data_IF_553748609768
#
_entry.id   IF_553748609768
#
_cell.length_a   1.000
_cell.length_b   1.000
_cell.length_c   1.000
_cell.angle_alpha   90.00
_cell.angle_beta   90.00
_cell.angle_gamma   90.00
#
_symmetry.space_group_name_H-M   'P 1'
#
loop_
_entity.id
_entity.type
_entity.pdbx_description
1 polymer ?
#
# COMPACT_ATOMS: atom_id res chain seq x y z
N UNK A 1 -2.33 -75.01 27.21
CA UNK A 1 -2.84 -74.23 28.38
C UNK A 1 -3.24 -72.88 28.31
N UNK A 2 -4.43 -72.47 28.92
CA UNK A 2 -4.69 -70.86 29.06
C UNK A 2 -4.19 -71.33 30.76
N UNK A 3 -4.24 -70.29 31.22
CA UNK A 3 -4.96 -69.19 32.32
C UNK A 3 -5.02 -67.93 32.12
N UNK A 4 -5.63 -66.75 31.91
CA UNK A 4 -6.41 -65.63 32.24
C UNK A 4 -5.68 -65.01 33.77
N UNK A 5 -5.57 -63.72 33.61
CA UNK A 5 -5.97 -62.94 34.66
C UNK A 5 -5.51 -61.56 34.90
N UNK A 6 -5.39 -60.01 34.33
CA UNK A 6 -5.92 -59.35 35.49
C UNK A 6 -6.20 -57.95 34.86
N UNK A 7 -7.26 -57.41 34.71
CA UNK A 7 -7.96 -56.50 34.15
C UNK A 7 -7.72 -54.90 35.05
N UNK A 8 -7.44 -54.16 34.77
CA UNK A 8 -6.63 -52.74 35.05
C UNK A 8 -8.17 -51.90 35.30
N UNK A 9 -8.00 -51.03 36.25
CA UNK A 9 -9.03 -50.25 36.76
C UNK A 9 -9.04 -48.70 35.87
N UNK A 10 -10.74 -48.79 36.04
CA UNK A 10 -11.63 -47.34 35.70
C UNK A 10 -10.50 -46.31 36.07
N UNK A 11 -10.78 -44.93 35.36
CA UNK A 11 -11.06 -43.92 36.07
C UNK A 11 -9.51 -43.22 36.11
N UNK A 12 -9.58 -42.41 34.44
CA UNK A 12 -9.34 -40.71 34.75
C UNK A 12 -9.82 -40.16 33.52
N UNK A 13 -11.10 -39.40 33.74
CA UNK A 13 -11.06 -38.91 32.38
C UNK A 13 -10.44 -37.64 32.39
N UNK A 14 -9.57 -37.15 31.18
CA UNK A 14 -9.27 -36.41 30.56
C UNK A 14 -9.81 -35.05 31.29
N UNK A 15 -9.21 -33.81 32.04
CA UNK A 15 -9.98 -32.39 32.19
C UNK A 15 -9.63 -32.12 30.81
N UNK A 16 -10.56 -31.78 29.64
CA UNK A 16 -10.80 -31.11 28.51
C UNK A 16 -9.92 -29.46 29.20
N UNK A 17 -9.46 -28.80 28.57
CA UNK A 17 -9.66 -26.93 28.83
C UNK A 17 -11.07 -26.33 28.47
N UNK A 18 -11.51 -25.81 29.00
CA UNK A 18 -12.40 -25.06 29.13
C UNK A 18 -12.21 -24.04 27.81
N UNK A 19 -12.33 -24.59 26.73
CA UNK A 19 -12.93 -23.39 25.47
C UNK A 19 -14.26 -22.74 25.75
N UNK A 20 -14.16 -21.88 25.76
CA UNK A 20 -15.47 -20.95 25.57
C UNK A 20 -16.21 -20.65 25.07
N UNK A 21 -17.75 -21.88 25.46
CA UNK A 21 -18.70 -22.48 24.56
C UNK A 21 -19.02 -21.46 23.84
N UNK A 22 -19.09 -21.44 22.42
CA UNK A 22 -19.21 -20.14 21.06
C UNK A 22 -20.91 -19.85 21.41
N UNK A 23 -21.48 -18.81 21.88
CA UNK A 23 -21.99 -17.65 21.84
C UNK A 23 -22.31 -17.80 20.39
N UNK A 24 -23.25 -17.55 19.73
CA UNK A 24 -24.16 -17.39 18.62
C UNK A 24 -23.25 -16.57 17.61
N UNK A 25 -22.96 -16.51 16.64
CA UNK A 25 -22.49 -15.90 15.93
C UNK A 25 -22.93 -14.41 15.97
N UNK A 26 -22.17 -13.42 16.47
CA UNK A 26 -22.33 -12.21 16.53
C UNK A 26 -23.23 -11.55 15.28
N UNK A 27 -24.39 -11.23 15.06
CA UNK A 27 -24.89 -10.51 14.08
C UNK A 27 -23.77 -9.57 13.62
N UNK A 28 -22.84 -9.58 12.47
CA UNK A 28 -21.93 -8.83 12.11
C UNK A 28 -22.42 -7.10 12.39
N UNK A 29 -22.50 -6.86 13.28
CA UNK A 29 -22.68 -5.31 13.00
C UNK A 29 -21.62 -4.58 12.19
N UNK A 30 -21.89 -4.82 10.92
CA UNK A 30 -21.47 -3.90 10.22
C UNK A 30 -21.01 -2.48 10.53
N UNK A 31 -19.52 -1.96 11.30
CA UNK A 31 -19.70 -0.38 11.84
C UNK A 31 -19.51 0.13 10.99
N UNK A 32 -20.39 1.17 10.56
CA UNK A 32 -20.14 1.96 9.62
C UNK A 32 -18.69 2.78 9.98
N UNK A 33 -18.20 2.78 8.29
CA UNK A 33 -16.57 3.40 8.21
C UNK A 33 -16.39 4.81 8.89
N UNK A 34 -15.76 5.13 10.16
CA UNK A 34 -15.51 6.67 10.34
C UNK A 34 -14.50 7.55 9.62
N UNK A 35 -13.47 6.76 8.53
CA UNK A 35 -12.90 7.78 7.64
C UNK A 35 -13.31 7.28 6.32
N UNK A 36 -13.76 8.61 5.50
CA UNK A 36 -14.31 8.52 3.95
C UNK A 36 -13.81 9.32 3.41
N UNK A 37 -14.00 9.23 2.05
CA UNK A 37 -13.11 9.59 0.83
C UNK A 37 -14.04 11.18 1.20
N UNK A 38 -15.64 11.43 1.49
CA UNK A 38 -16.05 12.51 1.50
C UNK A 38 -15.34 13.31 2.73
N UNK A 39 -15.09 12.82 3.70
CA UNK A 39 -15.10 13.36 5.20
C UNK A 39 -13.56 13.31 5.27
N UNK A 40 -12.45 12.87 4.54
CA UNK A 40 -11.10 12.97 4.43
C UNK A 40 -10.42 13.90 3.81
N UNK A 41 -9.31 14.57 4.03
CA UNK A 41 -8.51 15.04 2.69
C UNK A 41 -7.16 14.47 2.86
N UNK A 42 -6.56 14.06 1.57
CA UNK A 42 -5.34 13.59 1.30
C UNK A 42 -4.34 14.65 0.56
N UNK A 43 -3.42 14.62 1.34
CA UNK A 43 -2.29 15.32 0.72
C UNK A 43 -1.43 14.36 0.08
N UNK A 44 -0.98 14.32 -0.95
CA UNK A 44 -0.49 13.25 -1.89
C UNK A 44 0.67 13.50 -3.13
N UNK A 45 1.50 12.60 -3.23
CA UNK A 45 2.68 13.04 -4.61
C UNK A 45 2.36 11.49 -4.86
N UNK A 46 2.06 11.21 -5.89
CA UNK A 46 1.44 9.97 -7.02
C UNK A 46 2.81 9.69 -8.28
N UNK A 47 3.41 9.40 -8.51
CA UNK A 47 4.14 9.03 -9.83
C UNK A 47 4.42 8.07 -9.97
N UNK A 48 4.05 7.58 -11.31
CA UNK A 48 4.60 6.18 -12.09
C UNK A 48 5.49 6.39 -13.18
N UNK A 49 6.35 6.00 -13.47
CA UNK A 49 6.49 4.95 -14.67
C UNK A 49 6.33 4.05 -15.39
N UNK A 50 5.95 4.77 -16.32
CA UNK A 50 4.86 3.70 -17.07
C UNK A 50 5.66 3.07 -18.61
N UNK A 51 6.05 2.08 -19.21
CA UNK A 51 6.59 1.72 -20.19
C UNK A 51 5.28 0.98 -20.90
N UNK A 52 5.23 1.09 -22.31
CA UNK A 52 4.63 0.64 -23.46
C UNK A 52 5.24 -0.05 -24.56
N UNK A 53 5.20 -0.88 -24.73
CA UNK A 53 5.29 -1.81 -25.79
C UNK A 53 5.02 -1.46 -27.13
N UNK A 54 5.91 -1.17 -28.38
CA UNK A 54 5.19 -1.15 -29.23
C UNK A 54 5.41 -2.17 -30.40
N UNK A 55 4.73 -3.31 -30.92
CA UNK A 55 5.36 -3.88 -32.18
C UNK A 55 6.38 -3.80 -32.99
N UNK A 56 5.63 -1.93 -33.89
CA UNK A 56 6.51 -1.59 -34.84
C UNK A 56 6.71 -0.29 -34.10
N UNK A 57 7.80 0.43 -34.04
CA UNK A 57 8.13 1.80 -34.02
C UNK A 57 7.18 2.60 -34.25
N UNK A 58 6.72 4.30 -33.59
CA UNK A 58 5.90 4.92 -34.13
C UNK A 58 6.50 6.00 -35.46
N UNK A 59 6.54 6.47 -36.31
CA UNK A 59 6.99 7.18 -37.37
C UNK A 59 7.17 8.73 -36.92
N UNK A 60 5.97 9.37 -35.85
CA UNK A 60 6.12 10.28 -35.12
C UNK A 60 5.86 10.18 -33.52
N UNK A 61 6.24 11.23 -33.21
CA UNK A 61 5.72 11.37 -31.78
C UNK A 61 4.04 12.82 -31.54
N UNK A 62 4.05 13.36 -32.59
CA UNK A 62 3.12 14.33 -32.78
C UNK A 62 1.68 13.98 -31.62
N UNK A 63 1.36 12.74 -31.74
CA UNK A 63 0.05 12.09 -30.59
C UNK A 63 0.46 12.64 -29.20
N UNK A 64 1.70 12.48 -28.24
CA UNK A 64 1.74 13.17 -27.37
C UNK A 64 1.01 14.49 -26.84
N UNK A 65 0.63 15.54 -27.44
CA UNK A 65 -0.18 16.16 -26.99
C UNK A 65 -1.59 16.01 -27.15
N UNK A 66 -1.49 15.41 -27.76
CA UNK A 66 -3.49 14.63 -28.17
C UNK A 66 -3.59 13.72 -26.76
N UNK A 67 -2.81 12.89 -26.76
CA UNK A 67 -2.92 12.04 -25.61
C UNK A 67 -2.28 12.15 -24.10
N UNK A 68 -1.91 13.51 -24.46
CA UNK A 68 -1.72 14.11 -22.53
C UNK A 68 -3.22 14.60 -22.57
N UNK A 69 -3.80 15.74 -23.23
CA UNK A 69 -5.35 15.91 -23.03
C UNK A 69 -6.38 15.51 -22.91
N UNK A 70 -6.36 13.75 -23.66
CA UNK A 70 -6.67 13.31 -23.58
C UNK A 70 -6.90 12.53 -22.12
N UNK A 71 -5.80 11.94 -21.34
CA UNK A 71 -6.19 12.06 -20.07
C UNK A 71 -6.48 12.78 -18.93
N UNK A 72 -6.77 13.67 -18.54
CA UNK A 72 -7.05 14.71 -18.06
C UNK A 72 -8.05 14.26 -17.47
N UNK A 73 -9.29 14.20 -18.32
CA UNK A 73 -10.63 13.56 -17.64
C UNK A 73 -10.95 12.39 -16.50
N UNK A 74 -9.66 11.36 -16.88
CA UNK A 74 -9.32 10.35 -16.25
C UNK A 74 -8.04 10.72 -14.93
N UNK A 75 -8.12 11.92 -14.49
CA UNK A 75 -7.46 12.29 -13.06
C UNK A 75 -6.13 11.53 -13.40
N UNK A 76 -5.48 11.24 -15.04
CA UNK A 76 -4.30 10.63 -15.14
C UNK A 76 -3.48 11.62 -15.90
N UNK A 77 -2.26 12.24 -15.51
CA UNK A 77 -1.54 13.27 -16.28
C UNK A 77 -0.02 12.64 -16.68
N UNK A 78 0.06 13.14 -18.17
CA UNK A 78 1.32 12.49 -18.42
C UNK A 78 2.49 13.73 -18.50
N UNK A 79 3.66 13.80 -17.60
CA UNK A 79 3.83 14.52 -17.84
C UNK A 79 5.04 14.93 -18.49
N UNK A 80 5.58 13.70 -18.81
CA UNK A 80 6.64 13.38 -20.01
C UNK A 80 7.02 11.97 -20.50
N UNK A 81 6.92 12.05 -21.98
CA UNK A 81 7.58 11.33 -23.06
C UNK A 81 8.96 10.91 -23.02
N UNK A 82 9.52 9.73 -23.16
CA UNK A 82 10.83 9.33 -23.80
C UNK A 82 10.63 8.08 -24.83
N UNK A 83 10.75 8.06 -25.75
CA UNK A 83 10.96 6.24 -26.41
C UNK A 83 12.27 5.96 -26.39
N UNK A 84 12.61 4.89 -26.12
CA UNK A 84 13.81 3.89 -25.75
C UNK A 84 13.84 3.27 -27.26
N UNK A 85 14.55 3.45 -27.67
CA UNK A 85 14.36 2.11 -29.14
C UNK A 85 15.03 0.98 -28.51
N UNK A 86 14.61 -0.53 -29.71
CA UNK A 86 14.00 -0.18 -30.93
C UNK A 86 12.45 0.32 -30.37
N UNK A 87 11.57 0.02 -29.42
CA UNK A 87 10.09 -0.09 -29.20
C UNK A 87 9.81 0.05 -27.85
N UNK A 88 10.20 0.72 -26.79
CA UNK A 88 9.64 1.10 -26.09
C UNK A 88 9.09 2.82 -25.77
N UNK A 89 7.86 2.80 -25.63
CA UNK A 89 7.52 4.18 -25.23
C UNK A 89 7.67 4.18 -23.45
N UNK A 90 8.18 5.55 -22.85
CA UNK A 90 8.37 5.27 -21.12
C UNK A 90 7.65 6.85 -21.10
N UNK A 91 6.90 6.42 -20.35
CA UNK A 91 5.67 8.01 -19.84
C UNK A 91 6.24 8.26 -18.16
N UNK A 92 5.84 9.38 -17.83
CA UNK A 92 6.07 9.78 -16.29
C UNK A 92 4.82 10.24 -16.52
N UNK A 93 3.72 9.32 -15.44
CA UNK A 93 2.71 9.71 -15.07
C UNK A 93 2.26 10.19 -13.62
N UNK A 94 1.61 11.40 -13.42
CA UNK A 94 0.84 11.35 -12.05
C UNK A 94 -0.28 11.35 -11.78
N UNK A 95 -0.68 10.70 -11.35
CA UNK A 95 -2.37 10.30 -10.90
C UNK A 95 -2.95 11.09 -9.63
N UNK A 96 -4.20 11.29 -9.60
CA UNK A 96 -5.19 11.86 -7.83
C UNK A 96 -4.81 10.36 -7.33
N UNK A 97 -5.46 9.99 -6.24
CA UNK A 97 -5.63 9.37 -5.09
C UNK A 97 -6.30 8.67 -5.16
N UNK A 98 -7.49 8.38 -6.35
CA UNK A 98 -8.73 7.88 -6.49
C UNK A 98 -8.61 6.87 -7.98
N UNK A 99 -7.29 6.78 -8.51
CA UNK A 99 -7.44 6.11 -9.51
C UNK A 99 -6.54 4.50 -9.19
N UNK A 100 -7.23 3.57 -9.56
CA UNK A 100 -6.58 2.81 -9.44
C UNK A 100 -5.55 2.19 -10.41
N UNK A 101 -3.92 1.68 -10.38
CA UNK A 101 -2.67 1.92 -10.58
C UNK A 101 -2.79 1.52 -12.03
N UNK A 102 -3.68 0.21 -12.03
CA UNK A 102 -4.49 -1.02 -13.32
C UNK A 102 -5.05 0.00 -14.23
N UNK A 103 -5.51 1.19 -14.00
CA UNK A 103 -6.34 1.67 -15.15
C UNK A 103 -5.21 3.28 -16.14
N UNK A 104 -4.02 2.96 -15.23
CA UNK A 104 -3.06 3.66 -16.17
C UNK A 104 -2.89 3.45 -17.65
N UNK A 105 -2.29 1.76 -17.41
CA UNK A 105 -1.78 1.31 -18.88
C UNK A 105 -3.21 1.52 -19.98
N UNK A 106 -4.89 0.62 -19.36
CA UNK A 106 -5.55 0.67 -19.96
C UNK A 106 -6.08 2.19 -20.50
N UNK A 107 -5.99 3.11 -20.43
CA UNK A 107 -6.62 4.72 -20.90
C UNK A 107 -5.26 4.83 -21.41
N UNK A 108 -4.19 5.12 -21.51
CA UNK A 108 -2.66 5.37 -21.92
C UNK A 108 -3.30 4.57 -23.26
N UNK A 109 -3.20 3.88 -23.10
CA UNK A 109 -3.05 2.14 -24.39
C UNK A 109 -3.86 2.38 -25.02
N UNK A 110 -5.32 2.76 -24.29
CA UNK A 110 -6.27 2.57 -25.23
C UNK A 110 -6.40 3.73 -26.15
N UNK A 111 -6.53 5.14 -25.53
CA UNK A 111 -6.79 6.37 -25.72
C UNK A 111 -5.38 6.64 -27.68
N UNK A 112 -4.44 6.34 -26.95
CA UNK A 112 -3.26 6.20 -27.86
C UNK A 112 -3.62 5.55 -29.07
N UNK A 113 -4.24 4.37 -28.88
CA UNK A 113 -4.47 3.18 -30.01
C UNK A 113 -5.43 3.68 -30.66
N UNK A 114 -6.99 4.84 -29.89
CA UNK A 114 -7.59 4.96 -31.15
C UNK A 114 -6.69 6.21 -31.69
N UNK A 115 -5.85 7.05 -31.48
CA UNK A 115 -4.83 8.04 -32.27
C UNK A 115 -4.45 7.61 -33.08
N UNK A 116 -3.75 6.67 -33.64
CA UNK A 116 -3.13 5.58 -34.23
C UNK A 116 -3.63 4.64 -35.33
N UNK A 117 -4.78 4.92 -34.71
CA UNK A 117 -5.93 3.45 -35.67
C UNK A 117 -5.55 3.47 -36.96
N UNK A 118 -5.62 4.83 -37.49
CA UNK A 118 -5.91 4.85 -38.76
C UNK A 118 -4.42 4.55 -39.72
N UNK A 119 -3.45 4.67 -38.60
CA UNK A 119 -1.96 4.80 -39.44
C UNK A 119 -0.89 3.03 -38.78
N UNK A 120 -1.53 2.56 -37.38
CA UNK A 120 -0.75 1.41 -37.03
C UNK A 120 -2.07 0.56 -36.47
N UNK A 121 -2.58 -0.18 -37.04
CA UNK A 121 -3.81 -0.90 -36.14
C UNK A 121 -3.11 -2.10 -35.72
N UNK A 122 -3.57 -2.05 -34.24
CA UNK A 122 -3.23 -3.06 -33.39
C UNK A 122 -1.50 -2.66 -32.98
N UNK A 123 -0.92 -1.44 -32.78
CA UNK A 123 0.22 -0.91 -32.43
C UNK A 123 1.15 -1.34 -31.11
N UNK A 124 0.42 -2.14 -30.52
CA UNK A 124 0.90 -2.11 -29.30
C UNK A 124 0.98 -4.38 -28.73
N UNK A 125 2.10 -4.25 -28.07
CA UNK A 125 1.97 -5.53 -27.76
C UNK A 125 1.02 -6.01 -26.39
N UNK A 126 0.54 -6.98 -25.66
CA UNK A 126 -0.28 -7.22 -24.36
C UNK A 126 0.54 -6.61 -23.54
N UNK A 127 1.86 -6.67 -23.33
CA UNK A 127 2.43 -6.68 -22.28
C UNK A 127 2.34 -5.38 -22.07
N UNK A 128 3.09 -4.96 -20.28
CA UNK A 128 3.55 -3.66 -19.66
C UNK A 128 4.02 -3.69 -18.58
N UNK A 129 5.65 -2.32 -18.17
CA UNK A 129 5.77 -1.96 -16.97
C UNK A 129 4.75 -0.76 -16.17
N UNK A 130 4.73 -1.02 -15.10
CA UNK A 130 4.42 0.35 -14.26
C UNK A 130 5.32 0.03 -13.00
N UNK A 131 5.76 0.95 -12.71
CA UNK A 131 6.73 1.26 -11.45
C UNK A 131 6.22 2.92 -10.56
N UNK A 132 5.66 2.48 -9.32
CA UNK A 132 5.70 3.93 -8.47
C UNK A 132 7.41 4.47 -8.04
N UNK A 133 7.16 6.01 -8.35
CA UNK A 133 8.64 6.75 -8.67
C UNK A 133 7.68 7.60 -7.57
N UNK A 134 8.96 7.87 -6.25
CA UNK A 134 8.96 8.95 -5.84
C UNK A 134 10.11 10.31 -5.95
N UNK A 135 9.78 11.31 -5.46
CA UNK A 135 11.24 12.84 -5.50
C UNK A 135 12.45 11.69 -4.85
N UNK A 136 11.98 10.75 -3.84
CA UNK A 136 13.29 10.17 -2.91
C UNK A 136 13.37 8.58 -3.28
N UNK A 137 14.33 7.79 -3.47
CA UNK A 137 14.22 6.40 -3.53
C UNK A 137 14.17 5.45 -2.72
N UNK A 138 13.71 4.43 -2.57
CA UNK A 138 13.26 3.46 -1.73
C UNK A 138 14.07 3.30 -0.34
N UNK A 139 15.52 2.79 -0.83
CA UNK A 139 16.72 3.16 0.37
C UNK A 139 16.73 4.38 1.19
N UNK A 140 16.10 5.17 0.94
CA UNK A 140 16.06 6.58 1.62
C UNK A 140 14.71 6.87 2.17
N UNK A 141 13.60 6.63 1.96
CA UNK A 141 12.44 6.53 2.30
C UNK A 141 12.89 5.37 3.69
N UNK A 142 12.79 3.99 3.06
CA UNK A 142 13.19 3.43 4.44
C UNK A 142 13.97 3.21 5.41
N UNK A 143 15.14 4.33 5.08
CA UNK A 143 16.24 4.85 6.09
C UNK A 143 15.34 5.64 6.77
N UNK A 144 14.59 6.92 5.94
CA UNK A 144 14.06 7.77 6.71
C UNK A 144 12.95 7.26 8.08
N UNK A 145 12.04 6.04 7.23
CA UNK A 145 10.95 5.63 8.29
C UNK A 145 12.36 4.75 9.67
N UNK A 146 13.02 4.15 9.11
CA UNK A 146 13.94 3.57 10.43
C UNK A 146 14.57 4.73 11.07
N UNK A 147 14.85 5.89 10.72
CA UNK A 147 15.22 6.58 11.47
C UNK A 147 14.14 7.77 12.48
N UNK A 148 13.36 7.56 11.91
CA UNK A 148 12.07 8.25 12.43
C UNK A 148 12.25 8.51 14.04
N UNK A 149 12.09 7.64 14.74
CA UNK A 149 12.09 7.40 16.08
C UNK A 149 13.38 8.39 16.54
N UNK A 150 14.24 8.34 16.33
CA UNK A 150 15.56 8.99 16.33
C UNK A 150 15.50 10.69 15.81
N UNK A 151 14.69 10.91 14.99
CA UNK A 151 14.32 12.03 14.69
C UNK A 151 13.45 13.21 15.84
N UNK A 152 12.99 12.60 16.17
CA UNK A 152 11.79 12.82 17.49
C UNK A 152 12.21 12.16 18.73
N UNK A 153 12.94 13.02 19.10
CA UNK A 153 13.73 12.60 20.18
C UNK A 153 12.71 12.48 21.44
N UNK A 154 12.52 12.03 22.32
CA UNK A 154 11.33 12.34 23.73
C UNK A 154 12.03 13.06 25.41
N UNK A 155 11.52 13.59 25.62
CA UNK A 155 12.19 14.63 26.60
C UNK A 155 12.47 13.37 27.86
N UNK A 156 12.57 12.35 27.68
CA UNK A 156 12.79 10.80 28.62
C UNK A 156 13.26 9.79 27.86
N UNK A 157 14.54 9.25 28.11
CA UNK A 157 15.17 8.42 27.08
C UNK A 157 14.14 7.13 27.33
N UNK A 158 13.62 6.90 28.38
CA UNK A 158 12.87 5.48 29.03
C UNK A 158 11.63 5.71 27.76
N UNK A 159 10.77 6.54 27.61
CA UNK A 159 9.71 6.79 26.75
C UNK A 159 10.17 6.53 25.07
N UNK A 160 11.20 6.74 24.86
CA UNK A 160 11.94 6.41 23.64
C UNK A 160 12.68 5.18 23.63
N UNK A 161 13.00 4.45 24.42
CA UNK A 161 13.61 2.75 24.21
C UNK A 161 11.81 1.93 24.26
N UNK A 162 10.95 2.82 25.39
CA UNK A 162 10.07 2.02 25.07
C UNK A 162 8.78 2.27 23.72
N UNK A 163 9.25 3.27 22.88
CA UNK A 163 8.58 3.50 21.70
C UNK A 163 8.92 2.60 20.35
N UNK A 164 10.36 2.01 20.95
CA UNK A 164 10.77 0.78 20.05
C UNK A 164 10.65 -0.51 20.05
N UNK A 165 9.53 -1.06 21.04
CA UNK A 165 8.57 -2.06 20.78
C UNK A 165 7.60 -1.92 19.76
N UNK A 166 7.09 -0.81 19.46
CA UNK A 166 6.45 -0.48 18.68
C UNK A 166 6.35 0.14 17.62
N UNK A 167 7.47 0.06 17.02
CA UNK A 167 8.02 -0.08 15.49
C UNK A 167 7.82 -1.72 14.60
N UNK A 168 7.50 -1.73 13.40
CA UNK A 168 7.93 -2.77 13.06
C UNK A 168 8.46 -2.48 11.83
N UNK A 169 9.46 -3.47 11.48
CA UNK A 169 10.38 -3.94 10.41
C UNK A 169 9.92 -5.72 10.14
N UNK A 170 10.09 -6.20 8.97
CA UNK A 170 10.13 -6.72 8.50
C UNK A 170 11.05 -7.52 7.36
N UNK A 171 12.44 -7.94 8.25
CA UNK A 171 13.40 -8.05 7.37
C UNK A 171 13.01 -9.39 5.58
N UNK A 172 11.87 -9.78 6.08
CA UNK A 172 11.49 -10.86 4.80
C UNK A 172 10.79 -10.44 3.68
N UNK A 173 10.11 -8.86 3.67
CA UNK A 173 9.47 -8.37 3.07
C UNK A 173 10.56 -7.32 2.39
N UNK A 174 10.44 -7.28 0.30
CA UNK A 174 11.94 -6.65 0.32
C UNK A 174 10.87 -5.93 -0.86
N UNK A 175 10.72 -4.60 -1.36
CA UNK A 175 10.03 -3.81 -1.88
C UNK A 175 10.65 -3.43 -3.03
N UNK A 176 11.72 -3.90 -3.49
CA UNK A 176 12.99 -3.92 -4.05
C UNK A 176 11.94 -4.61 -5.63
N UNK A 177 11.66 -6.32 -4.84
CA UNK A 177 11.53 -7.02 -5.76
C UNK A 177 9.57 -6.66 -6.80
N UNK A 178 10.29 -6.99 -7.92
CA UNK A 178 9.40 -6.76 -9.04
C UNK A 178 8.16 -7.32 -8.85
N UNK A 179 6.94 -7.16 -8.70
CA UNK A 179 5.78 -8.47 -8.83
C UNK A 179 5.59 -8.37 -10.09
N UNK A 180 4.47 -9.91 -10.65
CA UNK A 180 3.92 -9.84 -11.68
C UNK A 180 2.48 -9.98 -11.46
N UNK A 181 2.43 -10.26 -12.81
CA UNK A 181 1.06 -10.84 -13.36
C UNK A 181 1.16 -11.65 -14.74
N UNK A 182 0.18 -11.83 -14.86
CA UNK A 182 -0.47 -12.59 -16.63
C UNK A 182 -0.07 -11.49 -17.76
N UNK A 183 0.44 -10.12 -17.56
CA UNK A 183 0.36 -8.81 -18.11
C UNK A 183 1.16 -8.01 -17.38
N UNK A 184 1.76 -7.71 -16.61
CA UNK A 184 2.18 -6.59 -15.95
C UNK A 184 3.27 -7.33 -14.98
N UNK A 185 4.47 -6.42 -15.31
CA UNK A 185 5.70 -6.31 -14.53
C UNK A 185 5.41 -4.75 -13.60
N UNK A 186 5.28 -4.73 -12.12
CA UNK A 186 4.99 -4.07 -11.61
C UNK A 186 5.62 -3.51 -10.32
N UNK A 187 6.03 -2.42 -10.32
CA UNK A 187 6.24 -1.97 -8.38
C UNK A 187 4.89 -0.98 -8.28
N UNK A 188 4.44 -1.47 -6.97
CA UNK A 188 3.31 -0.40 -6.26
C UNK A 188 3.83 -0.44 -5.24
N UNK A 189 4.55 0.72 -4.75
CA UNK A 189 4.81 0.88 -2.83
C UNK A 189 4.19 2.37 -2.52
N UNK A 190 4.08 2.59 -1.45
CA UNK A 190 3.30 3.22 -0.92
C UNK A 190 3.80 3.93 0.51
N UNK A 191 3.87 4.88 0.65
CA UNK A 191 4.45 5.98 2.02
C UNK A 191 3.49 6.14 2.14
N UNK A 192 2.82 5.80 3.48
CA UNK A 192 1.63 6.46 4.45
C UNK A 192 2.03 7.06 5.40
N UNK A 193 0.97 7.83 6.01
CA UNK A 193 1.12 9.07 6.85
C UNK A 193 0.14 9.57 7.23
N UNK A 194 -0.46 8.47 8.78
CA UNK A 194 -1.40 9.01 9.43
C UNK A 194 -1.02 9.74 11.08
N UNK A 195 -1.78 10.89 10.73
CA UNK A 195 -1.16 12.30 11.77
C UNK A 195 -2.42 12.01 12.74
N UNK A 196 -1.88 11.86 14.28
CA UNK A 196 -3.08 11.75 15.25
C UNK A 196 -3.71 13.04 15.79
N UNK A 197 -4.99 13.33 16.04
CA UNK A 197 -5.51 14.03 16.40
C UNK A 197 -5.15 15.30 17.39
N UNK A 198 -5.38 16.35 16.98
CA UNK A 198 -4.55 17.30 17.92
C UNK A 198 -3.01 17.13 18.21
N UNK A 199 -2.33 16.46 17.65
CA UNK A 199 -1.19 15.71 17.88
C UNK A 199 -0.98 15.39 19.58
N UNK A 200 -2.18 14.60 19.85
CA UNK A 200 -2.08 14.02 21.27
C UNK A 200 -1.14 13.23 21.28
N UNK A 201 -0.20 13.25 21.91
CA UNK A 201 0.71 12.54 22.15
C UNK A 201 0.42 11.11 22.67
N UNK A 202 0.00 10.19 21.88
CA UNK A 202 -0.52 9.06 22.37
C UNK A 202 0.15 7.92 23.12
N UNK A 203 1.08 7.49 24.18
CA UNK A 203 1.94 7.38 24.65
C UNK A 203 1.59 5.76 25.64
N UNK A 204 0.29 5.41 25.92
CA UNK A 204 -0.30 4.07 26.23
C UNK A 204 0.15 3.13 25.20
N UNK A 205 0.42 2.24 26.09
CA UNK A 205 1.10 0.73 25.65
C UNK A 205 -0.04 -0.48 25.16
N UNK A 206 -1.39 0.01 25.68
CA UNK A 206 -2.09 -1.04 25.28
C UNK A 206 -2.68 -0.46 23.75
N UNK A 207 -3.26 1.26 23.45
CA UNK A 207 -3.62 2.01 22.30
C UNK A 207 -2.28 1.31 21.07
N UNK A 208 -1.14 1.56 21.62
CA UNK A 208 -0.04 1.43 20.94
C UNK A 208 0.49 -0.03 20.17
N UNK A 209 0.34 -1.18 21.46
CA UNK A 209 0.22 -2.21 21.15
C UNK A 209 -1.18 -2.90 20.36
N UNK A 210 -2.02 -2.39 20.02
CA UNK A 210 -3.17 -2.56 19.57
C UNK A 210 -3.19 -2.09 18.23
N UNK A 211 -2.47 -0.65 18.10
CA UNK A 211 -2.27 -0.19 16.60
C UNK A 211 -1.37 -0.73 15.70
N UNK A 212 0.10 -1.54 16.27
CA UNK A 212 0.79 -2.38 15.81
C UNK A 212 0.61 -3.44 15.20
N UNK A 213 -0.59 -4.03 15.75
CA UNK A 213 -0.99 -5.42 16.06
C UNK A 213 -1.80 -5.63 14.64
N UNK A 214 -2.39 -4.16 14.59
CA UNK A 214 -3.68 -4.22 13.42
C UNK A 214 -2.91 -4.05 12.17
N UNK A 215 -1.89 -2.81 12.45
CA UNK A 215 -1.42 -2.71 10.91
C UNK A 215 -0.43 -3.95 10.11
N UNK A 216 0.10 -4.75 11.45
CA UNK A 216 0.68 -6.21 10.98
C UNK A 216 -0.77 -6.83 10.44
N UNK A 217 -2.22 -7.07 10.87
CA UNK A 217 -3.22 -7.84 10.77
C UNK A 217 -3.89 -7.29 9.64
N UNK A 218 -3.94 -6.01 9.12
CA UNK A 218 -4.42 -5.11 8.01
C UNK A 218 -3.83 -5.63 7.15
N UNK A 219 -2.23 -5.79 7.02
CA UNK A 219 -1.28 -5.79 5.94
C UNK A 219 -1.24 -7.15 5.22
N UNK A 220 -1.55 -8.53 6.44
CA UNK A 220 -1.40 -9.95 6.01
C UNK A 220 -2.64 -10.26 5.41
N UNK A 221 -3.83 -9.53 6.05
CA UNK A 221 -5.23 -9.77 5.83
C UNK A 221 -5.20 -9.78 4.20
N UNK A 222 -4.30 -8.16 3.67
CA UNK A 222 -4.99 -7.67 2.64
C UNK A 222 -4.00 -8.47 1.44
N UNK A 223 -2.92 -9.06 1.77
CA UNK A 223 -1.96 -9.77 0.93
C UNK A 223 -0.99 -8.17 0.68
N UNK A 224 -0.96 -7.57 1.47
CA UNK A 224 0.09 -6.11 1.40
C UNK A 224 1.50 -6.09 1.84
N UNK A 225 2.65 -6.22 1.43
CA UNK A 225 3.92 -5.94 1.93
C UNK A 225 4.37 -5.52 2.51
N UNK A 226 3.99 -5.30 4.17
CA UNK A 226 4.88 -4.50 4.98
C UNK A 226 6.07 -4.30 5.05
N UNK A 227 6.94 -3.59 4.96
CA UNK A 227 8.34 -3.57 5.03
C UNK A 227 8.35 -2.66 6.68
N UNK A 228 8.09 -1.95 6.83
CA UNK A 228 8.40 -0.77 7.53
C UNK A 228 7.16 -0.28 8.73
N UNK A 229 6.81 0.06 9.95
CA UNK A 229 5.86 1.05 10.20
C UNK A 229 6.76 1.60 11.60
N UNK A 230 6.61 2.81 11.09
CA UNK A 230 6.94 3.71 12.60
C UNK A 230 6.26 4.47 13.14
N UNK A 231 5.67 3.80 14.04
CA UNK A 231 4.68 4.04 15.43
C UNK A 231 5.24 5.14 16.12
N UNK A 232 4.57 6.07 16.46
CA UNK A 232 5.30 7.68 16.69
C UNK A 232 4.39 7.63 17.97
N UNK A 233 4.47 9.15 18.94
CA UNK A 233 3.06 9.45 20.10
C UNK A 233 2.08 10.42 19.06
N UNK A 234 2.49 11.26 18.22
CA UNK A 234 1.46 11.98 17.43
C UNK A 234 1.33 11.51 15.86
N UNK A 235 2.02 11.03 14.99
CA UNK A 235 1.65 10.07 14.12
C UNK A 235 2.04 8.85 13.82
N UNK A 236 1.66 8.33 12.34
CA UNK A 236 2.29 7.48 11.89
C UNK A 236 2.76 7.07 10.39
N UNK A 237 4.30 6.31 10.41
CA UNK A 237 4.60 6.16 8.75
C UNK A 237 4.67 4.78 8.63
N UNK A 238 4.25 4.70 7.38
CA UNK A 238 4.09 2.99 6.80
C UNK A 238 4.38 3.09 5.30
N UNK A 239 5.57 1.72 5.03
CA UNK A 239 5.84 1.20 3.73
C UNK A 239 5.28 0.17 3.51
N UNK A 240 4.96 0.15 2.30
CA UNK A 240 4.25 -1.38 1.95
C UNK A 240 3.96 -1.03 0.37
N UNK A 241 3.68 -2.44 0.10
CA UNK A 241 3.57 -3.19 -1.61
C UNK A 241 2.14 -3.28 -2.01
N UNK A 242 1.94 -3.22 -2.82
CA UNK A 242 0.40 -3.33 -3.11
C UNK A 242 -0.13 -4.15 -4.25
N UNK A 243 -1.24 -4.29 -4.02
CA UNK A 243 -1.81 -4.53 -5.13
C UNK A 243 -2.43 -3.66 -6.86
N UNK A 244 -2.34 -4.21 -7.44
CA UNK A 244 -2.62 -2.92 -9.41
C UNK A 244 -3.90 -2.94 -8.67
N UNK A 245 -5.02 -3.34 -8.18
CA UNK A 245 -6.75 -3.34 -8.02
C UNK A 245 -7.28 -2.45 -7.24
N UNK A 246 -6.24 -2.19 -6.11
CA UNK A 246 -6.59 -1.06 -5.22
C UNK A 246 -5.84 0.22 -5.50
N UNK A 247 -6.65 1.34 -5.31
CA UNK A 247 -6.46 2.61 -5.85
C UNK A 247 -5.34 3.10 -3.96
N UNK A 248 -4.21 4.08 -4.25
CA UNK A 248 -3.82 5.01 -2.69
C UNK A 248 -5.03 5.39 -1.60
N UNK A 249 -6.22 6.04 -2.47
CA UNK A 249 -7.06 6.49 -1.48
C UNK A 249 -7.59 4.96 -0.83
N UNK A 250 -8.08 4.19 -1.54
CA UNK A 250 -8.84 2.81 -0.81
C UNK A 250 -8.16 2.29 0.13
N UNK A 251 -6.31 1.88 -0.06
CA UNK A 251 -5.91 1.79 0.76
C UNK A 251 -5.74 2.78 2.35
N UNK A 252 -5.24 3.75 1.94
CA UNK A 252 -5.18 4.60 3.02
C UNK A 252 -6.31 4.61 4.02
N UNK A 253 -7.66 4.74 3.32
CA UNK A 253 -8.64 4.90 4.23
C UNK A 253 -9.25 3.44 4.97
N UNK A 254 -8.58 2.27 4.02
CA UNK A 254 -8.67 0.84 4.73
C UNK A 254 -7.58 0.91 5.99
N UNK A 255 -6.75 1.15 6.31
CA UNK A 255 -5.60 1.37 7.05
C UNK A 255 -5.95 2.26 8.09
N UNK A 256 -6.70 3.30 7.94
CA UNK A 256 -7.48 4.36 8.84
C UNK A 256 -8.53 3.10 9.67
N UNK A 257 -9.09 2.87 9.54
CA UNK A 257 -10.28 2.66 9.58
C UNK A 257 -10.13 1.20 10.32
N UNK A 258 -9.14 0.57 9.92
CA UNK A 258 -8.58 -0.60 10.93
C UNK A 258 -8.09 -0.05 11.85
N UNK A 259 -7.48 1.01 11.74
CA UNK A 259 -6.63 1.30 13.37
C UNK A 259 -7.44 1.49 14.02
N UNK A 260 -8.29 3.13 13.57
CA UNK A 260 -9.91 3.46 14.77
C UNK A 260 -10.48 1.87 15.00
N UNK A 261 -11.05 0.94 14.38
CA UNK A 261 -11.56 -0.03 15.02
C UNK A 261 -10.94 -0.36 16.10
N UNK A 262 -9.00 -1.04 15.83
CA UNK A 262 -8.29 -1.26 16.97
C UNK A 262 -8.81 -0.72 18.40
N UNK A 263 -8.84 0.53 17.64
CA UNK A 263 -9.32 1.35 19.56
C UNK A 263 -10.47 1.89 19.85
N UNK A 264 -11.41 1.52 19.38
CA UNK A 264 -12.78 1.27 19.60
C UNK A 264 -13.53 1.95 18.53
N UNK A 265 -13.18 2.51 17.82
CA UNK A 265 -14.11 3.31 16.48
C UNK A 265 -14.12 4.83 17.02
N UNK A 266 -12.64 5.11 18.04
CA UNK A 266 -12.54 6.50 18.12
C UNK A 266 -11.53 6.93 16.93
N UNK A 267 -12.13 8.28 16.66
CA UNK A 267 -11.37 9.35 15.54
C UNK A 267 -10.09 9.91 16.63
N UNK A 268 -9.30 8.98 16.35
CA UNK A 268 -7.89 9.23 16.85
C UNK A 268 -7.11 9.63 15.98
N UNK A 269 -7.17 9.27 14.74
CA UNK A 269 -6.54 10.55 13.74
C UNK A 269 -7.18 11.53 12.98
N UNK A 270 -6.39 12.77 12.88
CA UNK A 270 -7.08 13.46 12.00
C UNK A 270 -7.56 13.12 10.65
N UNK A 271 -8.92 13.77 10.16
CA UNK A 271 -8.76 13.30 8.89
C UNK A 271 -8.80 13.86 7.77
N UNK A 272 -7.54 13.00 8.09
CA UNK A 272 -6.79 13.61 6.56
C UNK A 272 -4.81 12.36 6.91
N UNK A 273 -4.58 12.39 5.60
CA UNK A 273 -3.61 11.38 5.77
C UNK A 273 -2.84 12.03 4.21
N UNK A 274 -1.64 11.55 4.38
CA UNK A 274 -0.63 12.02 3.05
C UNK A 274 -0.28 10.26 2.76
N UNK A 275 -0.04 10.43 1.24
CA UNK A 275 0.27 9.18 0.69
C UNK A 275 0.78 9.52 -0.94
N UNK A 276 2.17 8.90 -0.79
CA UNK A 276 3.16 9.34 -1.71
C UNK A 276 3.47 7.55 -2.26
N UNK A 277 3.95 7.44 -3.46
CA UNK A 277 4.73 6.90 -4.40
C UNK A 277 5.94 6.98 -4.31
N UNK A 278 6.95 5.83 -3.61
CA UNK A 278 8.26 5.46 -3.96
C UNK A 278 8.54 4.43 -4.83
N UNK A 279 10.01 4.46 -5.00
CA UNK A 279 11.15 2.68 -5.42
C UNK A 279 11.91 3.41 -5.71
N UNK A 280 12.09 2.16 -6.50
CA UNK A 280 13.80 2.21 -7.12
C UNK A 280 14.46 3.29 -7.69
N UNK A 281 13.26 4.22 -8.40
CA UNK A 281 14.22 5.13 -9.35
C UNK A 281 13.50 6.36 -8.72
N UNK A 282 14.35 7.47 -8.97
CA UNK A 282 13.81 8.73 -9.02
C UNK A 282 13.24 9.32 -10.31
N UNK A 283 12.30 10.12 -10.10
CA UNK A 283 12.20 11.30 -11.14
C UNK A 283 12.50 11.23 -12.56
N UNK A 284 13.84 10.89 -12.30
CA UNK A 284 14.98 11.30 -14.00
C UNK A 284 15.42 9.87 -14.47
N UNK A 285 14.74 9.20 -13.77
CA UNK A 285 14.41 7.57 -14.38
C UNK A 285 14.00 7.41 -15.61
N UNK A 286 12.95 8.55 -16.35
CA UNK A 286 11.74 8.43 -17.72
C UNK A 286 12.93 9.37 -18.46
#
# INVERSE_FOLDING_TARGET
MCPTILQAPAGLVPVEPMIPRHGAPAKDVMTEPLYTAKNTRVAYQLNWSYALFWREPPKSLDWFAELQAAMEPDHIRLLNHAFDPPNVSKFLVSTTPNVVPDLIPQRVKGRLQHLLQRTMPRAFQRNYSLRSIGSTKRDRVEAYVASQLGHHPMADERVQQRLEKYQVYDETVDLSRQRQTSRALYWYNLHLVFVMRDRNMHIKDETLTAIRNMICAAAKKKGHCLSRAAVLPDHIHLTIGCDLAESPEQIALSYLNNLAFAVGMKPLFEYGNWVGAFGEYDLGAV
#
